data_IF_341133599090
#
_entry.id   IF_341133599090
#
_cell.length_a   1.000
_cell.length_b   1.000
_cell.length_c   1.000
_cell.angle_alpha   90.00
_cell.angle_beta   90.00
_cell.angle_gamma   90.00
#
_symmetry.space_group_name_H-M   'P 1'
#
loop_
_entity.id
_entity.type
_entity.pdbx_description
1 polymer ?
#
# COMPACT_ATOMS: atom_id res chain seq x y z
N UNK A 1 18.13 -30.97 5.82
CA UNK A 1 16.71 -30.77 6.55
C UNK A 1 16.51 -30.96 5.80
N UNK A 2 14.80 -31.74 5.60
CA UNK A 2 14.16 -31.68 4.42
C UNK A 2 13.26 -30.35 4.41
N UNK A 3 12.86 -29.45 3.57
CA UNK A 3 11.97 -28.31 3.67
C UNK A 3 10.61 -28.95 4.04
N UNK A 4 10.68 -28.06 5.37
CA UNK A 4 8.95 -28.25 6.13
C UNK A 4 7.84 -27.69 4.68
N UNK A 5 7.34 -28.65 4.17
CA UNK A 5 5.99 -28.24 3.25
C UNK A 5 5.36 -27.54 4.12
N UNK A 6 5.45 -25.93 3.80
CA UNK A 6 4.13 -25.11 4.86
C UNK A 6 2.79 -25.81 4.91
N UNK A 7 2.45 -26.05 6.01
CA UNK A 7 0.80 -26.67 6.31
C UNK A 7 -0.18 -25.50 5.72
N UNK A 8 -0.98 -25.91 5.04
CA UNK A 8 -1.47 -24.56 4.43
C UNK A 8 -2.60 -24.34 5.43
N UNK A 9 -2.90 -24.78 6.66
CA UNK A 9 -3.70 -24.14 7.84
C UNK A 9 -3.06 -23.51 8.52
N UNK A 10 -1.12 -23.32 8.36
CA UNK A 10 -0.62 -22.49 9.91
C UNK A 10 -0.96 -21.15 9.24
N UNK A 11 -0.30 -19.97 10.11
CA UNK A 11 -0.79 -18.26 9.62
C UNK A 11 -0.48 -17.64 8.26
N UNK A 12 1.00 -18.63 7.82
CA UNK A 12 1.69 -18.01 6.44
C UNK A 12 0.93 -18.70 5.40
N UNK A 13 0.39 -19.78 5.67
CA UNK A 13 -0.25 -20.41 4.51
C UNK A 13 -1.68 -19.92 4.40
N UNK A 14 -2.52 -19.64 5.23
CA UNK A 14 -3.90 -18.97 5.42
C UNK A 14 -3.27 -17.41 4.46
N UNK A 15 -2.00 -16.58 4.88
CA UNK A 15 -2.02 -15.63 4.14
C UNK A 15 -1.62 -15.45 3.01
N UNK A 16 -1.12 -17.03 2.63
CA UNK A 16 -0.64 -16.76 1.59
C UNK A 16 -2.07 -17.30 0.15
N UNK A 17 -2.33 -18.00 0.87
CA UNK A 17 -3.97 -18.53 0.27
C UNK A 17 -5.29 -17.14 0.03
N UNK A 18 -4.85 -16.60 0.80
CA UNK A 18 -6.30 -15.00 0.79
C UNK A 18 -4.89 -14.21 -0.14
N UNK A 19 -3.95 -13.97 -0.67
CA UNK A 19 -3.40 -13.28 -1.22
C UNK A 19 -3.55 -13.99 -2.62
N UNK A 20 -3.46 -15.22 -2.51
CA UNK A 20 -4.28 -15.75 -4.07
C UNK A 20 -5.05 -15.54 -4.26
N UNK A 21 -6.37 -15.86 -3.51
CA UNK A 21 -7.70 -15.28 -3.65
C UNK A 21 -7.86 -13.88 -4.04
N UNK A 22 -6.86 -12.97 -3.45
CA UNK A 22 -7.28 -11.39 -3.84
C UNK A 22 -6.36 -11.14 -4.94
N UNK A 23 -5.29 -12.03 -5.61
CA UNK A 23 -5.24 -11.70 -6.92
C UNK A 23 -5.69 -12.13 -8.21
N UNK A 24 -6.43 -13.49 -7.95
CA UNK A 24 -7.80 -14.03 -8.68
C UNK A 24 -9.00 -13.51 -9.35
N UNK A 25 -9.44 -12.26 -7.85
CA UNK A 25 -10.72 -12.50 -7.48
C UNK A 25 -11.54 -11.30 -7.25
N UNK A 26 -9.77 -10.69 -6.81
CA UNK A 26 -9.87 -9.17 -5.95
C UNK A 26 -10.49 -8.65 -4.73
N UNK A 27 -10.51 -7.86 -3.71
CA UNK A 27 -10.70 -7.87 -2.65
C UNK A 27 -12.13 -8.03 -2.04
N UNK A 28 -13.27 -7.44 -3.22
CA UNK A 28 -14.42 -7.77 -2.49
C UNK A 28 -14.83 -9.25 -2.03
N UNK A 29 -14.12 -10.35 -2.85
CA UNK A 29 -14.01 -11.25 -2.92
C UNK A 29 -13.45 -11.95 -1.87
N UNK A 30 -12.71 -11.21 -1.45
CA UNK A 30 -11.71 -11.74 0.02
C UNK A 30 -12.27 -11.47 1.03
N UNK A 31 -13.63 -12.93 1.24
CA UNK A 31 -14.21 -13.16 2.67
C UNK A 31 -13.57 -14.22 3.52
N UNK A 32 -13.53 -14.00 4.92
CA UNK A 32 -13.62 -15.34 5.41
C UNK A 32 -14.16 -16.50 4.98
N UNK A 33 -15.03 -16.71 4.68
CA UNK A 33 -16.22 -17.84 4.20
C UNK A 33 -15.52 -18.18 3.12
N UNK A 34 -14.63 -17.48 1.75
CA UNK A 34 -14.38 -17.95 0.71
C UNK A 34 -13.20 -18.72 0.92
N UNK A 35 -12.19 -17.83 1.65
CA UNK A 35 -11.65 -18.48 2.65
C UNK A 35 -10.84 -19.88 3.42
N UNK A 36 -12.16 -19.97 4.07
CA UNK A 36 -12.13 -21.21 5.07
C UNK A 36 -13.00 -22.18 4.00
N UNK A 37 -13.29 -21.67 2.86
CA UNK A 37 -13.87 -22.86 2.15
C UNK A 37 -12.19 -23.30 0.91
N UNK A 38 -12.01 -22.12 0.50
CA UNK A 38 -10.68 -22.59 -0.45
C UNK A 38 -9.48 -23.63 0.43
N UNK A 39 -9.15 -23.49 1.82
CA UNK A 39 -8.61 -24.02 3.09
C UNK A 39 -9.26 -25.20 3.23
N UNK A 40 -10.47 -25.79 3.00
CA UNK A 40 -11.20 -26.88 3.40
C UNK A 40 -11.43 -26.71 4.55
N UNK A 41 -11.70 -25.80 5.64
CA UNK A 41 -12.05 -25.58 7.02
C UNK A 41 -13.09 -24.53 7.42
N UNK A 42 -13.30 -24.75 8.53
CA UNK A 42 -14.72 -23.99 8.79
C UNK A 42 -14.19 -22.47 8.78
N UNK A 43 -14.92 -21.99 9.00
CA UNK A 43 -14.56 -20.10 9.42
C UNK A 43 -14.49 -19.70 10.51
N UNK A 44 -14.73 -20.75 11.60
CA UNK A 44 -14.04 -20.54 13.23
C UNK A 44 -12.23 -20.97 13.40
N UNK A 45 -12.16 -21.71 12.72
CA UNK A 45 -10.56 -22.60 12.39
C UNK A 45 -9.69 -21.10 12.23
N UNK A 46 -10.50 -20.45 11.29
CA UNK A 46 -10.05 -18.99 10.93
C UNK A 46 -9.42 -18.02 11.98
N UNK A 47 -10.47 -17.98 12.43
CA UNK A 47 -10.74 -16.79 13.93
C UNK A 47 -9.39 -17.32 14.85
N UNK A 48 -9.14 -18.81 15.25
CA UNK A 48 -7.65 -19.01 15.84
C UNK A 48 -6.47 -18.26 15.40
N UNK A 49 -6.24 -17.66 14.27
CA UNK A 49 -5.00 -16.99 13.83
C UNK A 49 -5.33 -15.32 13.65
N UNK A 50 -6.60 -15.48 13.24
CA UNK A 50 -6.89 -13.82 12.67
C UNK A 50 -8.24 -13.58 13.66
N UNK A 51 -8.33 -12.73 15.06
CA UNK A 51 -9.31 -12.28 15.25
C UNK A 51 -10.10 -11.46 14.60
N UNK A 52 -10.07 -11.21 13.60
CA UNK A 52 -11.44 -10.21 12.88
C UNK A 52 -10.86 -10.03 10.92
N UNK A 53 -11.32 -10.14 10.14
CA UNK A 53 -10.86 -9.90 8.97
C UNK A 53 -10.10 -8.91 8.79
N UNK A 54 -10.10 -7.44 9.44
CA UNK A 54 -9.63 -6.70 9.50
C UNK A 54 -7.70 -6.79 10.17
N UNK A 55 -7.48 -7.87 11.23
CA UNK A 55 -6.64 -8.07 11.44
C UNK A 55 -5.76 -9.57 10.28
N UNK A 56 -7.16 -10.43 9.39
CA UNK A 56 -6.59 -10.73 8.62
C UNK A 56 -5.68 -9.72 7.11
N UNK A 57 -6.86 -8.70 7.19
CA UNK A 57 -6.34 -8.06 6.04
C UNK A 57 -4.89 -7.54 5.90
N UNK A 58 -4.44 -6.43 7.61
CA UNK A 58 -3.47 -6.42 7.51
C UNK A 58 -2.20 -7.08 7.82
N UNK A 59 -2.28 -8.41 7.88
CA UNK A 59 -1.20 -9.20 7.55
C UNK A 59 -0.92 -9.81 5.84
N UNK A 60 -2.27 -10.08 5.30
CA UNK A 60 -2.31 -9.64 3.85
C UNK A 60 -1.35 -8.73 3.14
N UNK A 61 -1.62 -7.74 3.65
CA UNK A 61 -1.11 -6.12 3.19
C UNK A 61 0.40 -5.79 3.39
N UNK A 62 0.44 -6.47 4.64
CA UNK A 62 1.94 -6.96 5.03
C UNK A 62 2.83 -7.75 4.39
N UNK A 63 2.26 -8.82 3.56
CA UNK A 63 2.50 -9.73 2.70
C UNK A 63 2.83 -9.04 1.42
N UNK A 64 1.77 -8.47 1.02
CA UNK A 64 1.97 -7.66 -0.54
C UNK A 64 2.75 -6.43 -0.16
N UNK A 65 3.35 -6.05 0.76
CA UNK A 65 4.35 -4.32 1.31
C UNK A 65 5.90 -4.72 1.71
N UNK A 66 6.21 -6.33 1.94
CA UNK A 66 7.09 -6.67 2.44
C UNK A 66 8.38 -6.11 0.91
N UNK A 67 8.41 -6.20 -0.01
CA UNK A 67 9.36 -5.98 -1.37
C UNK A 67 9.75 -4.67 -0.60
N UNK A 68 8.76 -3.53 -0.40
CA UNK A 68 8.82 -2.18 -0.62
C UNK A 68 9.34 -1.58 0.73
N UNK A 69 9.00 -2.66 1.59
CA UNK A 69 10.37 -2.57 2.89
C UNK A 69 11.53 -2.87 3.35
N UNK A 70 11.91 -4.21 1.93
CA UNK A 70 13.15 -4.85 2.29
C UNK A 70 14.28 -4.09 2.75
N UNK A 71 14.34 -2.84 1.56
CA UNK A 71 15.99 -2.07 2.15
C UNK A 71 15.59 -0.68 2.50
N UNK A 72 15.98 -0.46 3.44
CA UNK A 72 15.80 1.38 3.77
C UNK A 72 16.35 2.07 2.49
N UNK A 73 15.62 3.14 2.13
CA UNK A 73 16.30 4.06 1.19
C UNK A 73 17.61 4.82 1.75
N UNK A 74 18.33 4.98 0.65
CA UNK A 74 19.51 6.07 0.70
C UNK A 74 19.43 7.33 0.18
N UNK A 75 20.49 7.93 0.61
CA UNK A 75 20.07 9.42 -0.46
C UNK A 75 19.86 10.50 0.68
N UNK A 76 19.66 11.74 0.20
CA UNK A 76 18.62 12.62 0.44
C UNK A 76 17.16 12.70 0.82
N UNK A 77 16.64 12.93 1.18
CA UNK A 77 15.30 13.68 1.90
C UNK A 77 14.53 13.28 0.36
N UNK A 78 14.60 14.07 -0.33
CA UNK A 78 13.81 13.96 -1.86
C UNK A 78 14.04 12.23 -2.19
N UNK A 79 15.47 11.68 -2.11
CA UNK A 79 15.49 10.46 -2.81
C UNK A 79 14.63 9.05 -2.03
N UNK A 80 14.66 9.57 -0.77
CA UNK A 80 13.93 8.65 0.36
C UNK A 80 12.59 8.45 0.24
N UNK A 81 11.91 9.77 0.35
CA UNK A 81 10.16 10.17 -0.05
C UNK A 81 10.33 9.42 -1.50
N UNK A 82 11.39 9.73 -2.69
CA UNK A 82 10.99 8.96 -3.99
C UNK A 82 10.68 7.47 -4.26
N UNK A 83 11.77 6.67 -3.03
CA UNK A 83 12.03 5.99 -3.14
C UNK A 83 10.99 4.86 -2.11
N UNK A 84 10.79 5.55 -1.03
CA UNK A 84 9.15 4.76 -0.20
C UNK A 84 7.97 4.93 -1.33
N UNK A 85 7.57 6.23 -1.62
CA UNK A 85 6.06 6.27 -2.52
C UNK A 85 6.54 5.38 -4.18
N UNK A 86 7.59 5.26 -4.60
CA UNK A 86 7.55 3.97 -5.91
C UNK A 86 7.37 2.58 -5.58
N UNK A 87 8.20 2.38 -4.33
CA UNK A 87 8.43 0.73 -3.72
C UNK A 87 7.08 0.15 -3.13
N UNK A 88 5.98 1.66 -2.47
CA UNK A 88 4.70 1.31 -2.05
C UNK A 88 4.16 1.18 -3.29
N UNK A 89 3.79 2.00 -4.61
CA UNK A 89 3.27 1.75 -5.72
C UNK A 89 3.10 0.31 -6.21
N UNK A 90 4.57 -0.26 -6.81
CA UNK A 90 4.84 -1.13 -7.38
C UNK A 90 4.73 -2.44 -6.48
N UNK A 91 4.75 -2.31 -4.97
CA UNK A 91 4.33 -3.56 -4.34
C UNK A 91 2.23 -3.37 -4.33
N UNK A 92 1.64 -1.75 -4.26
CA UNK A 92 0.43 -2.08 -4.92
C UNK A 92 -0.21 -3.02 -5.96
N UNK A 93 0.63 -2.53 -7.08
CA UNK A 93 0.31 -2.77 -8.72
C UNK A 93 0.94 -4.01 -8.57
N UNK A 94 1.21 -4.58 -8.10
CA UNK A 94 1.87 -6.63 -8.47
C UNK A 94 0.67 -7.07 -7.77
N UNK A 95 -0.22 -6.79 -6.75
CA UNK A 95 -1.79 -7.28 -6.76
C UNK A 95 -2.89 -6.65 -7.23
N UNK A 96 -3.73 -7.82 -7.68
CA UNK A 96 -5.02 -6.99 -7.60
C UNK A 96 -5.79 -6.23 -6.32
N UNK A 97 -6.42 -5.15 -6.97
CA UNK A 97 -6.57 -4.25 -5.88
C UNK A 97 -6.22 -4.09 -4.66
N UNK A 98 -4.48 -4.00 -4.38
CA UNK A 98 -3.86 -3.83 -3.38
C UNK A 98 -3.56 -2.55 -2.98
N UNK A 99 -4.40 -1.52 -3.64
CA UNK A 99 -4.30 -0.21 -3.07
C UNK A 99 -5.52 -0.14 -1.83
N UNK A 100 -6.92 -0.41 -2.55
CA UNK A 100 -7.77 -0.82 -2.03
C UNK A 100 -7.40 -1.68 -0.45
N UNK A 101 -6.52 -2.55 -0.76
CA UNK A 101 -6.36 -3.77 0.51
C UNK A 101 -5.62 -3.08 1.52
N UNK A 102 -4.62 -2.31 0.85
CA UNK A 102 -3.53 -1.38 1.93
C UNK A 102 -4.30 -0.21 2.18
N UNK A 103 -5.11 0.30 1.78
CA UNK A 103 -5.95 1.75 2.16
C UNK A 103 -6.87 1.37 3.36
N UNK A 104 -7.30 -0.16 3.32
CA UNK A 104 -8.17 -0.60 4.35
C UNK A 104 -7.35 -0.78 5.81
N UNK A 105 -6.45 -1.71 5.69
CA UNK A 105 -5.79 -1.87 6.48
C UNK A 105 -5.03 -0.87 7.31
N UNK A 106 -4.42 0.38 6.41
CA UNK A 106 -4.28 1.45 6.94
C UNK A 106 -4.99 2.16 7.66
N UNK A 107 -5.94 2.17 7.38
CA UNK A 107 -7.35 2.93 7.79
C UNK A 107 -7.64 2.11 9.23
N UNK A 108 -7.50 1.20 9.01
CA UNK A 108 -7.82 0.38 10.48
C UNK A 108 -6.38 0.05 11.26
N UNK A 109 -5.00 0.64 11.25
CA UNK A 109 -4.08 0.21 11.72
C UNK A 109 -3.78 -1.35 12.22
N UNK A 110 -3.86 -2.11 11.28
CA UNK A 110 -3.66 -3.43 10.81
C UNK A 110 -2.43 -4.22 10.39
N UNK A 111 -1.69 -3.29 9.29
CA UNK A 111 -0.42 -3.51 8.29
C UNK A 111 0.79 -2.52 9.20
N UNK A 112 1.78 -3.67 9.87
CA UNK A 112 2.99 -2.97 10.37
C UNK A 112 4.34 -2.66 9.52
N UNK A 113 4.03 -3.25 8.01
CA UNK A 113 4.94 -2.35 6.92
C UNK A 113 4.63 -1.38 6.62
N UNK A 114 3.44 -0.99 6.40
CA UNK A 114 2.76 0.85 6.30
C UNK A 114 3.42 1.24 7.26
N UNK A 115 3.24 1.31 8.69
CA UNK A 115 3.33 1.67 9.67
C UNK A 115 4.77 2.25 9.53
N UNK A 116 5.73 1.27 9.19
CA UNK A 116 6.99 1.29 8.96
C UNK A 116 7.22 1.93 8.17
N UNK A 117 6.67 1.95 6.90
CA UNK A 117 6.93 2.78 5.84
C UNK A 117 6.39 4.41 6.19
N UNK A 118 5.75 5.11 6.57
CA UNK A 118 4.96 5.79 7.31
C UNK A 118 6.06 6.73 8.13
N UNK A 119 6.62 5.76 9.32
CA UNK A 119 7.94 5.98 10.10
C UNK A 119 9.07 6.71 8.73
N UNK A 120 9.41 6.02 7.77
CA UNK A 120 10.69 6.01 7.16
C UNK A 120 10.83 7.77 6.16
N UNK A 121 8.96 7.96 6.06
CA UNK A 121 8.48 9.34 5.19
C UNK A 121 8.55 10.51 6.64
N UNK A 122 7.88 9.89 7.76
CA UNK A 122 8.22 10.45 9.02
C UNK A 122 9.51 11.51 9.18
N UNK A 123 10.58 10.32 9.06
CA UNK A 123 11.64 10.87 8.80
C UNK A 123 12.50 11.55 7.69
N UNK A 124 12.49 11.27 6.73
CA UNK A 124 12.82 11.61 5.97
C UNK A 124 11.97 13.65 5.45
N UNK A 125 10.51 13.80 6.15
CA UNK A 125 9.97 14.73 6.46
C UNK A 125 11.19 15.87 7.73
N UNK A 126 11.43 14.85 8.57
CA UNK A 126 12.21 15.63 9.25
C UNK A 126 13.69 16.17 9.07
N UNK A 127 14.29 15.23 7.97
CA UNK A 127 15.18 15.92 7.35
C UNK A 127 15.29 17.10 6.28
N UNK A 128 13.65 17.39 5.96
CA UNK A 128 13.62 18.20 4.58
C UNK A 128 13.45 19.43 5.80
N UNK A 129 12.91 19.58 7.01
CA UNK A 129 13.19 20.31 8.13
C UNK A 129 11.84 20.56 8.30
N UNK A 130 10.90 19.76 8.20
CA UNK A 130 9.48 19.94 8.96
C UNK A 130 9.42 19.68 10.24
N UNK A 131 8.74 20.79 11.11
CA UNK A 131 7.99 21.05 12.61
C UNK A 131 7.80 19.60 12.69
N UNK A 132 8.41 19.31 13.89
CA UNK A 132 8.31 17.86 14.65
C UNK A 132 6.09 17.17 14.85
N UNK A 133 5.82 18.48 15.00
CA UNK A 133 4.06 18.01 15.16
C UNK A 133 3.23 17.84 13.27
N UNK A 134 4.30 18.29 12.64
CA UNK A 134 3.93 18.12 10.85
C UNK A 134 3.99 16.97 10.01
N UNK A 135 5.37 16.64 10.58
CA UNK A 135 6.03 15.47 9.80
C UNK A 135 5.03 14.19 9.51
N UNK A 136 4.42 13.33 10.85
CA UNK A 136 3.32 12.92 10.37
C UNK A 136 2.60 13.11 9.49
N UNK A 137 2.27 14.31 9.58
CA UNK A 137 0.90 14.52 8.51
C UNK A 137 1.63 14.97 7.15
N UNK A 138 2.80 15.20 6.90
CA UNK A 138 3.55 15.13 5.99
C UNK A 138 3.39 14.08 5.07
N UNK A 139 3.89 12.59 5.74
CA UNK A 139 4.54 11.44 5.69
C UNK A 139 2.79 10.84 5.18
N UNK A 140 1.75 10.97 5.91
CA UNK A 140 0.40 10.69 5.65
C UNK A 140 -0.35 11.09 4.34
N UNK A 141 0.10 12.60 3.65
CA UNK A 141 -0.16 12.96 2.72
C UNK A 141 0.08 11.84 1.38
N UNK A 142 1.86 11.82 1.75
CA UNK A 142 2.23 10.96 0.87
C UNK A 142 1.48 9.61 0.38
N UNK A 143 1.35 8.80 1.61
CA UNK A 143 0.72 7.89 1.88
C UNK A 143 -0.71 7.44 0.89
N UNK A 144 -1.22 8.80 1.40
CA UNK A 144 -2.99 8.84 0.71
C UNK A 144 -2.04 9.65 -1.12
N UNK A 145 -1.55 10.23 -1.18
CA UNK A 145 -1.12 9.97 -2.84
C UNK A 145 -0.79 9.05 -3.38
N UNK A 146 -0.44 8.19 -3.20
CA UNK A 146 -0.35 7.01 -3.65
C UNK A 146 -0.93 6.17 -3.67
N UNK A 147 -1.35 5.36 -2.48
CA UNK A 147 -2.39 4.94 -2.11
C UNK A 147 -3.83 5.30 -3.49
N UNK A 148 -4.29 7.04 -3.41
CA UNK A 148 -5.53 7.21 -3.86
C UNK A 148 -5.01 7.00 -5.98
N UNK A 149 -3.44 7.48 -6.49
CA UNK A 149 -3.05 7.32 -7.56
C UNK A 149 -3.44 6.11 -8.10
N UNK A 150 -2.92 4.97 -7.30
CA UNK A 150 -2.64 3.32 -7.80
C UNK A 150 -3.89 3.18 -7.58
N UNK A 151 -4.94 3.53 -6.80
CA UNK A 151 -6.57 3.16 -7.04
C UNK A 151 -7.33 3.41 -8.30
N UNK A 152 -6.48 4.34 -8.79
CA UNK A 152 -7.48 5.24 -9.94
C UNK A 152 -6.47 4.53 -11.22
N UNK A 153 -5.26 3.85 -11.27
CA UNK A 153 -4.63 3.44 -12.34
C UNK A 153 -5.02 2.15 -11.94
N UNK A 154 -5.27 1.36 -11.30
CA UNK A 154 -5.97 0.01 -11.39
C UNK A 154 -6.92 -0.15 -11.27
N UNK A 155 -8.58 1.03 -11.32
CA UNK A 155 -9.64 0.61 -11.70
C UNK A 155 -9.54 1.07 -13.31
N UNK A 156 -8.62 1.84 -13.34
CA UNK A 156 -8.35 2.28 -15.19
C UNK A 156 -8.36 0.61 -15.97
N UNK A 157 -7.00 0.39 -15.35
CA UNK A 157 -6.61 -0.86 -15.96
C UNK A 157 -7.66 -2.32 -16.32
N UNK A 158 -8.72 -2.24 -14.85
CA UNK A 158 -9.57 -2.96 -14.84
C UNK A 158 -10.90 -2.79 -16.19
N UNK A 159 -11.00 -1.33 -16.49
CA UNK A 159 -12.39 -0.77 -17.43
C UNK A 159 -11.45 -1.09 -18.67
N UNK A 160 -9.89 -0.69 -18.65
CA UNK A 160 -9.50 -0.91 -20.17
C UNK A 160 -9.67 -2.75 -20.76
N UNK A 161 -8.83 -3.34 -19.32
CA UNK A 161 -9.09 -5.18 -19.90
C UNK A 161 -10.58 -5.10 -20.56
N UNK A 162 -11.78 -4.73 -20.02
CA UNK A 162 -13.51 -4.93 -20.60
C UNK A 162 -13.47 -4.50 -21.57
N UNK A 163 -12.56 -3.58 -21.86
CA UNK A 163 -13.31 -2.59 -23.02
C UNK A 163 -14.28 -1.42 -23.10
N UNK A 164 -14.47 -1.15 -22.00
CA UNK A 164 -15.20 -0.02 -21.74
C UNK A 164 -14.80 1.49 -21.74
N UNK A 165 -13.80 1.34 -21.39
CA UNK A 165 -12.74 2.91 -21.71
C UNK A 165 -13.03 3.18 -22.82
N UNK A 166 -13.12 4.71 -23.55
CA UNK A 166 -13.24 5.62 -24.61
C UNK A 166 -11.67 5.32 -25.03
N UNK A 167 -11.23 5.10 -26.12
CA UNK A 167 -9.48 4.85 -26.52
C UNK A 167 -8.94 5.95 -25.99
N UNK A 168 -9.58 7.38 -26.17
CA UNK A 168 -8.06 8.50 -25.16
C UNK A 168 -8.18 8.41 -23.76
N UNK A 169 -9.14 7.59 -23.35
CA UNK A 169 -8.89 7.43 -21.79
C UNK A 169 -8.35 6.11 -21.69
N UNK A 170 -7.90 5.60 -22.29
CA UNK A 170 -7.02 4.19 -22.01
C UNK A 170 -5.67 4.01 -21.82
N UNK A 171 -5.76 3.25 -21.15
CA UNK A 171 -4.28 3.57 -20.29
C UNK A 171 -2.82 3.05 -21.14
N UNK A 172 -3.29 2.63 -22.31
CA UNK A 172 -2.04 2.08 -23.42
C UNK A 172 -1.29 3.70 -24.15
N UNK A 173 -2.11 4.83 -23.59
CA UNK A 173 -1.99 6.34 -24.00
C UNK A 173 -1.67 7.22 -22.80
N UNK A 174 -1.38 6.64 -21.86
CA UNK A 174 -1.43 7.51 -20.58
C UNK A 174 -0.14 7.00 -20.05
N UNK A 175 0.90 7.84 -19.96
CA UNK A 175 1.88 7.27 -19.02
C UNK A 175 1.80 7.61 -17.81
N UNK A 176 1.28 6.51 -16.55
CA UNK A 176 0.95 6.11 -15.21
C UNK A 176 2.33 6.82 -14.54
N UNK A 177 3.36 6.26 -15.19
CA UNK A 177 4.64 6.51 -13.98
C UNK A 177 4.92 7.68 -14.29
N UNK A 178 4.89 8.72 -15.27
CA UNK A 178 5.56 9.79 -15.41
C UNK A 178 4.38 10.94 -15.03
N UNK A 179 2.86 10.74 -14.66
CA UNK A 179 1.89 11.21 -14.33
C UNK A 179 2.43 11.02 -12.55
N UNK A 180 2.56 9.86 -12.16
CA UNK A 180 2.93 9.71 -10.86
C UNK A 180 4.22 10.54 -10.48
N UNK A 181 4.79 10.33 -11.19
CA UNK A 181 6.43 10.81 -10.75
C UNK A 181 6.02 12.67 -10.79
N UNK A 182 5.19 13.35 -11.61
CA UNK A 182 5.21 14.27 -11.76
C UNK A 182 4.32 15.10 -10.35
N UNK A 183 3.31 13.99 -9.69
CA UNK A 183 2.16 14.63 -8.61
C UNK A 183 3.25 14.37 -7.35
N UNK A 184 4.12 13.30 -7.04
CA UNK A 184 5.17 13.11 -6.50
C UNK A 184 6.07 14.21 -6.00
N UNK A 185 6.62 14.54 -7.28
CA UNK A 185 7.31 15.97 -7.41
C UNK A 185 6.63 17.31 -6.86
N UNK A 186 5.62 17.09 -7.25
CA UNK A 186 4.96 18.78 -6.62
C UNK A 186 5.03 18.42 -4.91
N UNK A 187 4.50 17.25 -4.54
CA UNK A 187 4.57 17.19 -2.70
C UNK A 187 5.66 16.85 -2.34
N UNK A 188 7.11 16.79 -3.29
CA UNK A 188 7.99 16.83 -2.26
C UNK A 188 8.76 18.78 -2.64
N UNK A 189 8.34 19.18 -3.97
CA UNK A 189 8.68 20.66 -3.97
C UNK A 189 7.96 21.33 -2.87
N UNK A 190 6.67 21.08 -2.70
CA UNK A 190 5.76 21.44 -1.63
C UNK A 190 6.25 21.58 -0.43
N UNK A 191 6.89 20.57 -0.14
CA UNK A 191 7.48 19.95 1.31
C UNK A 191 9.04 21.00 1.26
N UNK A 192 9.43 21.33 0.75
CA UNK A 192 10.93 22.18 0.63
C UNK A 192 10.65 23.93 0.97
N UNK A 193 9.19 23.94 0.30
CA UNK A 193 9.11 25.36 0.48
C UNK A 193 7.99 25.98 1.57
N UNK A 194 7.29 25.42 2.10
CA UNK A 194 7.05 25.07 3.39
C UNK A 194 7.63 25.14 4.56
N UNK A 195 8.94 24.60 4.89
CA UNK A 195 10.00 24.39 5.40
C UNK A 195 10.90 26.21 5.27
N UNK A 196 10.72 27.02 4.12
CA UNK A 196 10.84 27.98 4.22
C UNK A 196 9.87 29.67 4.53
N UNK A 197 8.25 28.89 4.86
CA UNK A 197 7.76 29.80 5.23
C UNK A 197 7.45 30.14 6.82
N UNK A 198 7.42 31.52 7.26
CA UNK A 198 7.34 31.38 8.96
C UNK A 198 6.43 31.02 9.22
N UNK A 199 6.88 30.23 10.63
CA UNK A 199 5.38 29.40 10.56
C UNK A 199 4.69 30.60 11.53
N UNK A 200 3.32 30.94 11.02
CA UNK A 200 2.08 32.08 11.89
C UNK A 200 1.87 31.49 12.47
N UNK A 201 1.69 31.79 13.87
CA UNK A 201 1.32 31.67 15.09
C UNK A 201 -0.90 31.21 14.97
N UNK A 202 -0.85 29.70 15.08
CA UNK A 202 -2.20 29.43 15.28
C UNK A 202 -3.28 30.43 16.19
N UNK A 203 -4.18 31.24 15.81
CA UNK A 203 -5.49 31.22 16.27
C UNK A 203 -5.85 30.89 17.41
#
# INVERSE_FOLDING_TARGET
MPPHKRDPHDRAGIIATAAGILDAYGLADLTMRRLARELDVTAGALYWHFASKQQLLGAVADRVLAPAAATPPAGDWPARITAVATGLRDALLSHTDGAELVSASFAAGQSRVIEELLGQLTEAAGAAGVPAPQRTLAARTIVHYVLGFTADEQSRLQWDAVGALPEQQSMLHVDAGAAFGFGLRLLIAGLAADVSAPVSPAR
#
